data_IF_342728286271
#
_entry.id   IF_342728286271
#
_cell.length_a   1.000
_cell.length_b   1.000
_cell.length_c   1.000
_cell.angle_alpha   90.00
_cell.angle_beta   90.00
_cell.angle_gamma   90.00
#
_symmetry.space_group_name_H-M   'P 1'
#
loop_
_entity.id
_entity.type
_entity.pdbx_description
1 polymer ?
#
# COMPACT_ATOMS: atom_id res chain seq x y z
N UNK A 1 27.66 20.86 75.00
CA UNK A 1 28.99 21.35 74.40
C UNK A 1 29.29 20.22 73.56
N UNK A 2 29.18 20.31 72.13
CA UNK A 2 30.17 19.80 71.18
C UNK A 2 29.49 18.31 70.94
N UNK A 3 29.10 18.25 69.80
CA UNK A 3 29.69 16.90 68.41
C UNK A 3 30.95 16.45 68.38
N UNK A 4 30.88 15.13 68.34
CA UNK A 4 31.45 14.76 66.77
C UNK A 4 31.42 13.45 66.07
N UNK A 5 30.10 13.26 64.98
CA UNK A 5 30.78 12.41 64.06
C UNK A 5 31.03 10.70 64.35
N UNK A 6 30.75 9.81 63.38
CA UNK A 6 31.19 8.83 62.49
C UNK A 6 30.22 8.52 62.03
N UNK A 7 30.76 8.82 60.99
CA UNK A 7 29.79 7.78 59.57
C UNK A 7 30.39 6.78 59.16
N UNK A 8 29.19 6.05 58.64
CA UNK A 8 29.57 4.65 57.62
C UNK A 8 28.18 4.57 56.65
N UNK A 9 28.70 4.25 55.22
CA UNK A 9 28.67 4.46 54.27
C UNK A 9 27.08 3.46 53.34
N UNK A 10 26.51 4.00 53.13
CA UNK A 10 24.99 3.35 52.27
C UNK A 10 25.84 3.05 51.20
N UNK A 11 25.77 1.85 51.09
CA UNK A 11 26.29 1.02 49.18
C UNK A 11 25.12 1.07 48.45
N UNK A 12 24.86 1.77 47.79
CA UNK A 12 24.13 2.17 46.82
C UNK A 12 24.54 1.18 46.07
N UNK A 13 23.71 -0.38 45.57
CA UNK A 13 23.47 -1.55 44.42
C UNK A 13 22.93 -0.83 43.17
N UNK A 14 23.59 -0.51 42.51
CA UNK A 14 23.33 0.09 40.92
C UNK A 14 23.49 -0.75 40.19
N UNK A 15 22.71 -1.91 39.50
CA UNK A 15 23.06 -3.26 38.27
C UNK A 15 21.37 -4.04 38.14
N UNK A 16 21.02 -4.17 36.94
CA UNK A 16 21.73 -4.18 35.95
C UNK A 16 20.30 -3.41 34.96
N UNK A 17 20.58 -2.55 34.00
CA UNK A 17 19.03 -2.31 33.06
C UNK A 17 20.03 -3.00 31.33
N UNK A 18 19.83 -3.89 30.90
CA UNK A 18 20.22 -3.87 29.38
C UNK A 18 20.17 -5.41 29.53
N UNK A 19 18.74 -6.73 28.49
CA UNK A 19 18.47 -7.23 27.80
C UNK A 19 17.29 -7.85 28.13
N UNK A 20 16.17 -7.71 27.60
CA UNK A 20 15.08 -8.41 27.43
C UNK A 20 14.00 -7.77 26.32
N UNK A 21 14.57 -7.12 25.27
CA UNK A 21 13.73 -6.72 24.08
C UNK A 21 14.05 -7.19 22.52
N UNK A 22 15.14 -7.67 22.26
CA UNK A 22 15.57 -8.11 21.26
C UNK A 22 14.81 -9.26 20.45
N UNK A 23 14.03 -10.46 21.45
CA UNK A 23 13.37 -11.32 21.23
C UNK A 23 12.19 -11.48 20.70
N UNK A 24 11.25 -10.30 21.11
CA UNK A 24 10.48 -9.65 21.24
C UNK A 24 9.47 -9.54 19.56
N UNK A 25 10.78 -8.47 19.16
CA UNK A 25 10.38 -8.35 17.86
C UNK A 25 10.45 -9.06 17.07
N UNK A 26 11.01 -10.19 17.00
CA UNK A 26 11.03 -11.55 15.45
C UNK A 26 10.60 -12.03 15.43
N UNK A 27 9.37 -12.26 16.57
CA UNK A 27 8.41 -12.79 16.37
C UNK A 27 7.17 -12.06 15.49
N UNK A 28 6.88 -10.95 16.02
CA UNK A 28 5.61 -10.18 15.53
C UNK A 28 6.07 -10.30 13.80
N UNK A 29 7.00 -10.19 13.29
CA UNK A 29 7.24 -9.66 12.31
C UNK A 29 7.01 -11.01 11.19
N UNK A 30 6.62 -12.56 11.91
CA UNK A 30 6.49 -13.81 10.95
C UNK A 30 5.13 -14.33 10.98
N UNK A 31 4.07 -13.66 12.35
CA UNK A 31 3.27 -14.00 12.03
C UNK A 31 2.38 -13.15 11.57
N UNK A 32 2.59 -11.84 11.00
CA UNK A 32 1.73 -10.93 10.05
C UNK A 32 2.24 -11.27 8.31
N UNK A 33 3.20 -12.55 8.17
CA UNK A 33 3.09 -12.62 6.51
C UNK A 33 2.27 -13.76 6.16
N UNK A 34 0.99 -14.27 7.24
CA UNK A 34 0.31 -15.36 6.52
C UNK A 34 -1.50 -15.33 6.07
N UNK A 35 -1.56 -13.72 7.17
CA UNK A 35 -2.94 -13.97 7.26
C UNK A 35 -3.86 -12.79 6.23
N UNK A 36 -2.76 -12.34 4.98
CA UNK A 36 -2.93 -11.44 3.92
C UNK A 36 -3.49 -11.96 2.76
N UNK A 37 -3.01 -13.44 2.46
CA UNK A 37 -3.41 -14.30 1.36
C UNK A 37 -4.62 -13.60 1.26
N UNK A 38 -5.72 -13.79 1.93
CA UNK A 38 -7.02 -13.81 1.68
C UNK A 38 -7.87 -12.34 0.94
N UNK A 39 -7.04 -11.08 1.32
CA UNK A 39 -7.51 -9.66 0.24
C UNK A 39 -6.89 -9.63 -0.72
N UNK A 40 -5.95 -10.48 -1.26
CA UNK A 40 -5.90 -10.55 -2.59
C UNK A 40 -6.84 -10.56 -3.75
N UNK A 41 -7.82 -11.42 -3.20
CA UNK A 41 -8.58 -12.12 -3.87
C UNK A 41 -9.73 -11.47 -4.17
N UNK A 42 -10.32 -10.35 -3.12
CA UNK A 42 -10.83 -9.35 -2.85
C UNK A 42 -10.76 -7.93 -3.59
N UNK A 43 -9.45 -7.84 -3.88
CA UNK A 43 -9.02 -6.57 -4.51
C UNK A 43 -9.43 -6.95 -6.49
N UNK A 44 -8.69 -8.31 -6.81
CA UNK A 44 -9.11 -8.61 -7.96
C UNK A 44 -10.22 -8.57 -8.40
N UNK A 45 -11.29 -8.62 -7.74
CA UNK A 45 -12.63 -8.89 -7.97
C UNK A 45 -12.72 -7.03 -8.25
N UNK A 46 -12.70 -6.06 -7.18
CA UNK A 46 -12.80 -4.68 -7.24
C UNK A 46 -12.38 -4.32 -8.86
N UNK A 47 -11.34 -4.50 -8.98
CA UNK A 47 -10.85 -3.74 -10.57
C UNK A 47 -10.91 -4.75 -11.60
N UNK A 48 -12.02 -5.34 -11.79
CA UNK A 48 -12.24 -6.14 -12.68
C UNK A 48 -13.90 -5.58 -13.43
N UNK A 49 -14.78 -5.41 -12.01
CA UNK A 49 -15.64 -4.20 -12.50
C UNK A 49 -15.66 -3.46 -13.38
N UNK A 50 -14.56 -2.70 -13.03
CA UNK A 50 -14.50 -0.46 -13.55
C UNK A 50 -14.50 -0.73 -15.03
N UNK A 51 -13.98 -2.08 -15.52
CA UNK A 51 -13.67 -1.80 -17.39
C UNK A 51 -15.20 -1.98 -18.43
N UNK A 52 -15.98 -2.16 -18.21
CA UNK A 52 -17.37 -2.09 -18.89
C UNK A 52 -17.55 -0.69 -18.85
N UNK A 53 -17.24 -0.03 -20.25
CA UNK A 53 -17.88 1.10 -20.75
C UNK A 53 -18.90 0.60 -21.68
N UNK A 54 -20.03 0.76 -22.16
CA UNK A 54 -20.71 0.60 -23.14
C UNK A 54 -20.89 1.06 -24.75
N UNK A 55 -20.21 0.49 -25.88
CA UNK A 55 -20.05 0.93 -27.28
C UNK A 55 -21.49 1.84 -27.49
N UNK A 56 -21.21 2.91 -28.44
CA UNK A 56 -22.52 3.43 -29.30
C UNK A 56 -22.12 4.00 -30.64
N UNK A 57 -22.10 3.18 -31.58
CA UNK A 57 -22.29 3.55 -32.70
C UNK A 57 -21.91 4.60 -33.46
N UNK A 58 -20.88 4.85 -34.56
CA UNK A 58 -21.48 5.67 -35.58
C UNK A 58 -21.54 6.72 -36.57
N UNK A 59 -20.59 7.24 -36.87
CA UNK A 59 -20.70 8.42 -38.09
C UNK A 59 -19.42 9.15 -39.11
N UNK A 60 -19.07 8.51 -39.80
CA UNK A 60 -18.21 8.91 -40.97
C UNK A 60 -17.82 10.17 -40.93
N UNK A 61 -16.90 11.25 -41.56
CA UNK A 61 -16.35 11.47 -42.69
C UNK A 61 -14.74 12.01 -42.65
N UNK A 62 -14.37 12.08 -43.73
CA UNK A 62 -13.32 11.56 -44.47
C UNK A 62 -12.25 12.91 -44.67
N UNK A 63 -11.00 12.86 -44.06
CA UNK A 63 -9.99 14.06 -44.38
C UNK A 63 -8.31 13.54 -44.52
N UNK A 64 -7.75 13.16 -45.48
CA UNK A 64 -6.46 12.79 -45.54
C UNK A 64 -5.55 13.87 -45.14
N UNK A 65 -4.67 13.80 -43.82
CA UNK A 65 -3.56 14.17 -43.40
C UNK A 65 -2.63 13.22 -42.85
N UNK A 66 -1.64 12.95 -42.91
CA UNK A 66 -0.52 11.95 -42.49
C UNK A 66 -1.21 11.45 -40.82
N UNK A 67 -1.12 10.40 -40.93
CA UNK A 67 -0.93 9.73 -39.27
C UNK A 67 0.22 10.04 -39.28
N UNK A 68 0.84 10.66 -38.37
CA UNK A 68 1.92 10.62 -37.31
C UNK A 68 1.44 10.19 -36.14
N UNK A 69 1.31 8.43 -36.68
CA UNK A 69 1.30 7.24 -35.49
C UNK A 69 1.76 7.91 -34.27
N UNK A 70 1.32 8.19 -33.06
CA UNK A 70 1.66 7.74 -31.69
C UNK A 70 1.98 6.63 -31.38
N UNK A 71 3.70 6.25 -31.90
CA UNK A 71 4.32 5.59 -31.63
C UNK A 71 3.89 5.09 -30.21
N UNK A 72 3.08 4.11 -29.88
CA UNK A 72 2.19 4.10 -28.15
C UNK A 72 3.83 2.82 -27.88
N UNK A 73 4.65 3.60 -27.72
CA UNK A 73 5.95 3.17 -26.90
C UNK A 73 4.98 2.62 -25.28
N UNK A 74 4.88 1.27 -25.18
CA UNK A 74 4.74 0.96 -24.26
C UNK A 74 5.65 0.81 -23.37
N UNK A 75 5.84 1.90 -22.40
CA UNK A 75 6.60 2.71 -21.59
C UNK A 75 7.14 1.38 -20.46
N UNK A 76 8.05 0.17 -20.15
CA UNK A 76 7.91 -0.80 -19.05
C UNK A 76 8.13 -0.16 -18.11
N UNK A 77 7.39 -0.20 -16.82
CA UNK A 77 7.88 0.33 -15.46
C UNK A 77 9.17 0.36 -15.49
N UNK A 78 9.60 1.54 -15.40
CA UNK A 78 10.81 1.60 -14.57
C UNK A 78 11.72 0.92 -13.62
N UNK A 79 10.66 0.15 -12.79
CA UNK A 79 11.29 -0.86 -11.65
C UNK A 79 11.30 -2.12 -12.30
N UNK A 80 10.48 -2.64 -13.42
CA UNK A 80 11.02 -3.68 -13.75
C UNK A 80 12.71 -3.61 -14.77
N UNK A 81 13.04 -2.47 -14.87
CA UNK A 81 14.20 -2.73 -15.41
C UNK A 81 15.38 -2.34 -14.60
N UNK A 82 14.63 -1.59 -13.43
CA UNK A 82 16.20 -1.72 -12.26
C UNK A 82 16.25 -2.68 -11.20
N UNK A 83 15.29 -3.34 -10.89
CA UNK A 83 14.84 -4.48 -9.96
C UNK A 83 15.24 -5.96 -11.07
N UNK A 84 16.19 -6.59 -11.24
CA UNK A 84 16.16 -7.33 -11.79
C UNK A 84 16.39 -9.00 -11.00
N UNK A 85 16.67 -10.10 -11.48
CA UNK A 85 17.00 -11.35 -10.65
C UNK A 85 18.39 -11.07 -9.71
N UNK A 86 17.81 -11.38 -8.11
CA UNK A 86 19.27 -11.08 -7.67
C UNK A 86 20.53 -12.38 -7.79
N UNK A 87 21.16 -11.78 -7.39
CA UNK A 87 22.68 -12.80 -7.76
C UNK A 87 23.27 -13.27 -6.44
N UNK A 88 23.46 -11.95 -5.55
CA UNK A 88 24.01 -11.89 -3.90
C UNK A 88 23.08 -11.72 -3.02
N UNK A 89 23.89 -11.65 -2.13
CA UNK A 89 23.04 -11.34 -0.97
C UNK A 89 23.15 -10.03 -0.40
N UNK A 90 24.25 -9.06 -1.28
CA UNK A 90 24.43 -7.52 -1.16
C UNK A 90 23.20 -7.13 -1.70
N UNK A 91 23.32 -7.43 -3.40
CA UNK A 91 22.59 -6.70 -4.08
C UNK A 91 20.60 -7.56 -3.04
N UNK A 92 20.65 -8.06 -3.08
CA UNK A 92 19.38 -8.78 -1.87
C UNK A 92 19.12 -7.66 -0.85
N UNK A 93 19.94 -7.44 0.29
CA UNK A 93 19.97 -6.35 1.44
C UNK A 93 19.78 -5.24 0.96
N UNK A 94 20.31 -4.58 -0.25
CA UNK A 94 19.84 -3.47 -0.93
C UNK A 94 18.75 -3.26 -1.60
N UNK A 95 18.01 -4.44 -2.17
CA UNK A 95 16.58 -4.33 -2.45
C UNK A 95 15.54 -4.28 -1.01
N UNK A 96 16.46 -4.76 0.12
CA UNK A 96 15.26 -4.77 0.78
C UNK A 96 15.33 -3.52 1.63
N UNK A 97 16.32 -2.48 1.40
CA UNK A 97 16.82 -1.65 2.38
C UNK A 97 16.00 0.15 0.84
N UNK A 98 15.81 -0.58 -0.21
CA UNK A 98 15.07 0.25 -1.02
C UNK A 98 13.24 -0.20 -0.80
N UNK A 99 12.94 -1.10 -0.60
CA UNK A 99 11.99 -1.79 -0.54
C UNK A 99 11.26 -0.97 0.96
N UNK A 100 12.02 -0.94 2.16
CA UNK A 100 11.43 0.20 3.36
C UNK A 100 11.55 0.96 3.38
N UNK A 101 12.90 2.15 2.09
CA UNK A 101 12.89 3.34 2.15
C UNK A 101 11.15 4.17 1.69
N UNK A 102 10.55 3.10 0.82
CA UNK A 102 9.48 3.37 0.24
C UNK A 102 8.00 2.96 0.89
N UNK A 103 7.90 1.66 1.83
CA UNK A 103 6.97 0.86 2.31
C UNK A 103 6.18 2.30 3.24
N UNK A 104 6.56 3.08 3.61
CA UNK A 104 6.10 4.17 4.64
C UNK A 104 4.75 5.00 4.23
N UNK A 105 5.68 5.48 2.93
CA UNK A 105 4.67 5.83 1.47
C UNK A 105 3.54 5.29 0.88
N UNK A 106 3.98 3.72 0.93
CA UNK A 106 2.76 3.69 0.21
C UNK A 106 2.10 2.84 1.42
N UNK A 107 2.53 2.14 2.85
CA UNK A 107 1.67 2.17 3.38
C UNK A 107 0.35 3.41 3.83
N UNK A 108 0.75 4.97 3.86
CA UNK A 108 -0.15 6.08 4.35
C UNK A 108 -1.23 6.32 3.09
N UNK A 109 -0.52 6.13 1.85
CA UNK A 109 -1.35 6.28 1.02
C UNK A 109 -1.91 4.89 0.46
N UNK A 110 -1.78 3.76 1.02
CA UNK A 110 -2.85 2.80 0.96
C UNK A 110 -3.94 2.97 2.17
N UNK A 111 -3.50 3.12 3.05
CA UNK A 111 -4.64 3.05 4.12
C UNK A 111 -5.51 4.62 3.60
N UNK A 112 -4.95 5.22 3.04
CA UNK A 112 -6.47 6.57 2.64
C UNK A 112 -6.92 5.92 1.92
N UNK A 113 -6.73 5.24 0.56
CA UNK A 113 -7.45 5.08 -0.41
C UNK A 113 -8.09 4.26 -0.11
N UNK A 114 -7.97 3.14 1.15
CA UNK A 114 -9.03 1.83 1.07
C UNK A 114 -10.04 2.92 2.22
N UNK A 115 -9.66 3.85 3.09
CA UNK A 115 -10.95 4.98 3.41
C UNK A 115 -11.69 5.53 2.63
N UNK A 116 -11.42 5.45 2.10
CA UNK A 116 -12.27 6.38 0.80
C UNK A 116 -12.66 4.93 0.12
N UNK A 117 -12.85 4.62 -0.44
CA UNK A 117 -13.05 3.09 -1.03
C UNK A 117 -14.05 2.52 -0.14
N UNK A 118 -13.70 2.08 1.35
CA UNK A 118 -14.78 2.25 1.76
C UNK A 118 -16.27 2.73 2.58
N UNK A 119 -15.85 4.38 2.31
CA UNK A 119 -16.82 5.03 2.25
C UNK A 119 -18.13 4.91 1.33
N UNK A 120 -17.46 4.94 0.56
CA UNK A 120 -18.05 4.77 -1.09
C UNK A 120 -18.74 3.44 -1.36
N UNK A 121 -18.06 1.90 -0.59
CA UNK A 121 -18.94 0.89 -0.84
C UNK A 121 -20.17 1.28 0.58
N UNK A 122 -19.64 1.59 1.16
CA UNK A 122 -20.83 1.29 2.55
C UNK A 122 -21.92 1.87 1.91
N UNK A 123 -21.56 3.59 1.11
CA UNK A 123 -23.34 4.25 0.54
C UNK A 123 -23.91 3.49 -0.21
N UNK A 124 -23.04 2.65 -1.37
CA UNK A 124 -23.75 1.96 -2.24
C UNK A 124 -24.17 1.28 -1.54
N UNK A 125 -23.90 -0.02 -1.08
CA UNK A 125 -24.56 -0.81 0.09
C UNK A 125 -25.80 -0.28 0.24
N UNK A 126 -25.66 1.01 1.60
CA UNK A 126 -26.94 1.44 1.99
C UNK A 126 -28.16 1.84 1.10
N UNK A 127 -27.74 2.60 -0.39
CA UNK A 127 -28.55 2.79 -1.52
C UNK A 127 -29.02 1.61 -1.71
N UNK A 128 -28.56 0.55 -2.42
CA UNK A 128 -29.17 -0.96 -2.75
C UNK A 128 -30.04 -1.12 -1.47
N UNK A 129 -30.06 -0.98 -0.29
CA UNK A 129 -31.06 -1.55 0.47
C UNK A 129 -32.17 -0.75 0.57
N UNK A 130 -32.35 0.43 0.49
CA UNK A 130 -33.22 1.52 0.27
C UNK A 130 -34.24 1.73 -0.68
N UNK A 131 -35.18 1.98 -0.89
CA UNK A 131 -36.23 2.12 -1.75
C UNK A 131 -36.19 2.92 -2.30
N UNK A 132 -36.21 3.21 -3.62
CA UNK A 132 -36.37 4.44 -4.87
C UNK A 132 -37.14 5.52 -4.79
N UNK A 133 -37.12 6.61 -4.02
CA UNK A 133 -37.49 7.55 -3.77
C UNK A 133 -38.12 8.21 -2.15
N UNK A 134 -37.32 7.03 -1.50
CA UNK A 134 -37.47 7.16 0.49
C UNK A 134 -36.71 8.49 0.59
N UNK A 135 -37.03 8.85 1.48
CA UNK A 135 -35.95 10.45 2.45
C UNK A 135 -35.08 10.00 2.24
N UNK A 136 -35.00 8.72 3.09
CA UNK A 136 -33.53 8.26 3.59
C UNK A 136 -32.49 8.05 2.09
N UNK A 137 -32.92 7.45 0.83
CA UNK A 137 -32.23 7.39 -0.20
C UNK A 137 -31.63 8.51 -0.48
N UNK A 138 -32.54 9.50 -0.88
CA UNK A 138 -32.01 11.02 -0.97
C UNK A 138 -31.42 11.25 0.13
N UNK A 139 -30.98 11.31 1.24
CA UNK A 139 -30.04 11.31 2.23
C UNK A 139 -28.85 10.76 1.66
N UNK A 140 -28.60 9.30 1.39
CA UNK A 140 -27.72 8.51 1.09
C UNK A 140 -26.98 9.15 -0.59
N UNK A 141 -27.86 9.43 -1.03
CA UNK A 141 -27.38 10.34 -2.33
C UNK A 141 -26.85 11.83 -2.16
N UNK A 142 -26.80 12.62 -1.13
CA UNK A 142 -26.80 13.94 -1.02
C UNK A 142 -24.94 13.31 -0.15
N UNK A 143 -25.18 12.22 0.43
CA UNK A 143 -24.22 11.81 1.38
C UNK A 143 -23.02 11.93 0.43
N UNK A 144 -23.07 10.54 -0.34
CA UNK A 144 -22.42 10.67 -1.57
C UNK A 144 -21.62 12.02 -2.55
N UNK A 145 -22.55 12.94 -2.92
CA UNK A 145 -22.11 14.02 -3.38
C UNK A 145 -21.09 15.07 -2.25
N UNK A 146 -21.55 15.03 -0.92
CA UNK A 146 -20.77 15.24 -0.19
C UNK A 146 -19.63 14.72 0.14
N UNK A 147 -19.17 13.62 -0.01
CA UNK A 147 -17.86 12.87 0.23
C UNK A 147 -17.03 12.84 -1.14
N UNK A 148 -17.63 12.93 -2.40
CA UNK A 148 -17.07 13.54 -3.58
C UNK A 148 -16.56 14.73 -3.14
N UNK A 149 -17.33 15.55 -2.89
CA UNK A 149 -16.77 17.21 -2.71
C UNK A 149 -15.46 17.35 -1.38
N UNK A 150 -15.40 16.65 -0.32
CA UNK A 150 -14.64 16.16 0.41
C UNK A 150 -13.66 16.34 -0.41
N UNK A 151 -13.44 14.84 -1.35
CA UNK A 151 -11.92 14.45 -1.66
C UNK A 151 -11.56 15.43 -2.52
N UNK A 152 -12.20 16.11 -3.84
CA UNK A 152 -12.47 16.91 -4.55
C UNK A 152 -11.46 18.37 -4.04
N UNK A 153 -12.13 18.73 -2.74
CA UNK A 153 -11.15 19.66 -1.89
C UNK A 153 -10.33 19.52 -1.14
N UNK A 154 -10.42 18.28 -0.07
CA UNK A 154 -9.46 18.39 0.95
C UNK A 154 -7.90 17.75 -0.50
N UNK A 155 -7.75 17.17 -1.79
CA UNK A 155 -6.79 16.24 -2.24
C UNK A 155 -6.90 17.21 -3.43
N UNK A 156 -6.89 17.97 -4.12
CA UNK A 156 -6.87 18.34 -5.86
C UNK A 156 -6.54 17.03 -6.40
N UNK A 157 -5.32 16.67 -5.96
CA UNK A 157 -4.66 15.97 -6.48
C UNK A 157 -4.55 14.10 -6.76
N UNK A 158 -5.86 13.43 -5.87
CA UNK A 158 -5.77 12.62 -5.61
C UNK A 158 -5.92 11.39 -6.73
N UNK A 159 -5.85 11.95 -8.07
CA UNK A 159 -5.45 10.92 -9.18
C UNK A 159 -4.28 10.32 -9.32
N UNK A 160 -3.33 11.98 -8.87
CA UNK A 160 -1.55 11.36 -8.90
C UNK A 160 -1.47 10.61 -7.10
N UNK A 161 -2.29 10.70 -6.14
CA UNK A 161 -2.10 9.56 -5.17
C UNK A 161 -2.38 8.38 -5.24
N UNK A 162 -3.58 8.33 -6.06
CA UNK A 162 -4.21 7.30 -6.56
C UNK A 162 -2.72 6.01 -7.48
N UNK A 163 -2.66 7.52 -8.31
CA UNK A 163 -1.53 6.41 -9.40
C UNK A 163 -0.38 6.06 -8.64
N UNK A 164 0.17 7.12 -7.80
CA UNK A 164 1.74 6.66 -7.10
C UNK A 164 1.40 5.56 -6.09
N UNK A 165 0.41 5.15 -5.94
CA UNK A 165 -0.23 3.74 -4.35
C UNK A 165 -0.26 3.12 -5.53
N UNK A 166 -0.81 2.45 -6.61
CA UNK A 166 -1.12 1.19 -7.65
C UNK A 166 0.73 1.52 -8.05
N UNK A 167 1.23 2.79 -8.35
CA UNK A 167 3.06 2.31 -8.92
C UNK A 167 3.52 1.78 -7.49
N UNK A 168 3.32 1.93 -6.26
CA UNK A 168 4.58 1.68 -5.52
C UNK A 168 3.74 -0.16 -5.00
N UNK A 169 2.78 -0.01 -4.90
CA UNK A 169 1.72 -1.47 -5.06
C UNK A 169 2.33 -2.49 -5.51
N UNK A 170 2.92 -1.79 -7.22
CA UNK A 170 3.41 -2.66 -7.86
C UNK A 170 4.85 -3.02 -7.77
N UNK A 171 5.95 -2.18 -7.60
CA UNK A 171 6.63 -1.59 -7.66
C UNK A 171 7.53 -2.41 -6.12
N UNK A 172 6.52 -2.37 -4.68
CA UNK A 172 7.22 -3.17 -4.11
C UNK A 172 6.81 -4.23 -3.85
N UNK A 173 5.49 -5.33 -4.46
CA UNK A 173 5.22 -6.61 -4.70
C UNK A 173 6.35 -7.10 -5.48
N UNK A 174 6.64 -6.65 -6.86
CA UNK A 174 7.84 -6.83 -7.63
C UNK A 174 9.33 -7.01 -6.81
N UNK A 175 9.85 -6.26 -6.08
CA UNK A 175 10.97 -5.82 -5.51
C UNK A 175 10.73 -7.21 -4.25
N UNK A 176 9.85 -7.58 -3.48
CA UNK A 176 9.22 -8.56 -3.13
C UNK A 176 9.39 -10.08 -2.86
N UNK A 177 9.07 -10.40 -4.79
CA UNK A 177 8.84 -11.50 -5.20
C UNK A 177 10.58 -11.70 -5.24
N UNK A 178 11.54 -10.96 -6.21
CA UNK A 178 12.50 -11.49 -6.10
C UNK A 178 13.59 -11.66 -5.26
N UNK A 179 13.15 -11.17 -4.04
CA UNK A 179 13.81 -11.39 -2.72
C UNK A 179 13.59 -12.31 -2.18
N UNK A 180 11.89 -13.08 -2.39
CA UNK A 180 11.10 -14.35 -1.79
C UNK A 180 12.38 -15.24 -2.96
N UNK A 181 12.18 -15.05 -4.00
CA UNK A 181 12.49 -15.99 -5.26
C UNK A 181 14.42 -16.48 -4.72
N UNK A 182 15.28 -15.03 -4.64
CA UNK A 182 16.22 -15.49 -4.05
C UNK A 182 16.59 -16.79 -3.06
N UNK A 183 15.77 -15.35 -2.18
CA UNK A 183 15.84 -16.54 -0.33
C UNK A 183 15.05 -18.24 -0.59
N UNK A 184 14.40 -18.83 -1.76
CA UNK A 184 13.96 -19.91 -1.87
C UNK A 184 15.32 -21.29 -2.97
N UNK A 185 15.34 -20.01 -3.46
CA UNK A 185 17.03 -20.95 -4.30
C UNK A 185 17.83 -20.82 -3.01
N UNK A 186 18.63 -19.99 -2.60
CA UNK A 186 19.35 -20.44 -1.52
C UNK A 186 19.00 -21.32 -0.65
N UNK A 187 17.85 -21.11 -0.11
CA UNK A 187 17.26 -22.57 0.95
C UNK A 187 17.23 -23.73 -0.23
N UNK A 188 17.31 -24.24 -1.10
CA UNK A 188 17.23 -25.05 -2.16
C UNK A 188 19.10 -25.72 -2.07
N UNK A 189 19.65 -24.65 -2.80
CA UNK A 189 21.24 -24.98 -3.02
C UNK A 189 22.48 -25.56 -1.93
N UNK A 190 21.39 -25.98 -0.39
CA UNK A 190 21.86 -26.24 0.81
C UNK A 190 21.30 -27.65 1.25
N UNK A 191 20.62 -28.04 0.55
CA UNK A 191 19.97 -29.38 0.71
C UNK A 191 20.86 -30.20 0.12
#
# INVERSE_FOLDING_TARGET
MEENHSMSHKKSKKKSKKHKEKDQIRKHDTEMIEEKGEDLKREEEIAKLNNSSPDSSAGVKEGCTAPTEPSSTIELPDYLIKYIAIVSYEQRQNYKDDFNAEYDEYRALHARMETVARRFINLDAQRKRLSPGSKEYQNVHEEVLQEYQKIKQSSPNYHEEKYRCEYLHNKLAHIKRLIGEFDQQQAQSWH
#
